data_IF_068901644194
#
_entry.id   IF_068901644194
#
_cell.length_a   1.000
_cell.length_b   1.000
_cell.length_c   1.000
_cell.angle_alpha   90.00
_cell.angle_beta   90.00
_cell.angle_gamma   90.00
#
_symmetry.space_group_name_H-M   'P 1'
#
loop_
_entity.id
_entity.type
_entity.pdbx_description
1 polymer ?
#
# COMPACT_ATOMS: atom_id res chain seq x y z
N UNK A 1 -21.52 85.61 -4.96
CA UNK A 1 -20.62 86.60 -4.43
C UNK A 1 -19.90 86.13 -3.55
N UNK A 2 -18.45 86.38 -4.12
CA UNK A 2 -17.90 87.31 -3.93
C UNK A 2 -17.67 87.39 -2.19
N UNK A 3 -16.10 87.31 -1.39
CA UNK A 3 -15.29 88.39 -1.05
C UNK A 3 -13.93 86.92 -0.38
N UNK A 4 -13.43 86.96 -1.34
CA UNK A 4 -11.90 88.06 -0.90
C UNK A 4 -11.30 87.68 0.11
N UNK A 5 -9.65 87.14 0.82
CA UNK A 5 -8.54 87.31 1.14
C UNK A 5 -8.47 88.12 2.36
N UNK A 6 -7.34 88.46 3.22
CA UNK A 6 -5.73 87.95 2.78
C UNK A 6 -5.00 86.77 3.94
N UNK A 7 -3.93 86.82 3.38
CA UNK A 7 -2.82 86.21 4.38
C UNK A 7 -2.50 87.14 5.01
N UNK A 8 -1.83 86.50 6.24
CA UNK A 8 -0.43 86.68 7.17
C UNK A 8 0.87 85.86 7.03
N UNK A 9 1.89 86.18 6.80
CA UNK A 9 3.27 85.57 7.12
C UNK A 9 3.86 85.56 8.53
N UNK A 10 4.16 84.04 8.98
CA UNK A 10 4.95 84.21 9.99
C UNK A 10 5.71 83.53 10.05
N UNK A 11 7.45 83.84 9.92
CA UNK A 11 8.56 82.83 9.68
C UNK A 11 8.68 82.71 11.36
N UNK A 12 9.24 81.54 11.67
CA UNK A 12 9.65 81.13 12.63
C UNK A 12 10.75 79.88 12.53
N UNK A 13 11.78 80.47 12.36
CA UNK A 13 12.84 79.14 12.58
C UNK A 13 12.95 78.45 14.01
N UNK A 14 13.10 76.96 13.30
CA UNK A 14 13.46 76.05 14.62
C UNK A 14 14.38 75.15 14.40
N UNK A 15 15.36 75.42 15.37
CA UNK A 15 16.86 74.29 15.14
C UNK A 15 16.64 72.81 14.90
N UNK A 16 17.62 72.17 13.93
CA UNK A 16 17.18 71.03 14.12
C UNK A 16 18.12 70.04 15.46
N UNK A 17 17.22 69.45 15.87
CA UNK A 17 17.79 68.49 16.65
C UNK A 17 17.99 66.96 16.22
N UNK A 18 19.21 66.58 15.60
CA UNK A 18 19.18 65.23 14.90
C UNK A 18 18.52 63.88 16.34
N UNK A 19 17.82 63.58 16.51
CA UNK A 19 18.12 62.06 16.99
C UNK A 19 17.88 61.05 15.93
N UNK A 20 19.43 60.56 16.42
CA UNK A 20 19.06 58.72 15.20
C UNK A 20 18.24 58.01 15.35
N UNK A 21 17.33 57.55 14.46
CA UNK A 21 16.63 56.56 14.93
C UNK A 21 17.91 55.16 14.06
N UNK A 22 18.12 54.37 15.24
CA UNK A 22 18.50 52.92 15.27
C UNK A 22 17.37 51.89 14.45
N UNK A 23 17.87 51.96 13.42
CA UNK A 23 16.83 50.78 12.20
C UNK A 23 17.05 49.27 12.89
N UNK A 24 16.32 48.39 13.41
CA UNK A 24 16.88 47.07 14.06
C UNK A 24 17.12 46.45 12.70
N UNK A 25 17.66 45.07 13.16
CA UNK A 25 18.45 44.61 12.18
C UNK A 25 17.42 43.59 11.64
N UNK A 26 17.40 43.40 10.29
CA UNK A 26 16.42 42.47 9.69
C UNK A 26 17.02 41.32 10.06
N UNK A 27 16.09 40.79 11.06
CA UNK A 27 16.43 39.54 10.53
C UNK A 27 15.60 38.34 9.49
N UNK A 28 17.02 37.90 9.03
CA UNK A 28 16.99 36.88 7.91
C UNK A 28 16.35 36.01 8.29
N UNK A 29 15.71 35.62 7.23
CA UNK A 29 14.40 34.41 7.10
C UNK A 29 15.39 33.51 8.11
N UNK A 30 15.19 32.66 8.90
CA UNK A 30 15.35 31.57 9.41
C UNK A 30 14.61 30.64 8.67
N UNK A 31 16.00 29.47 8.19
CA UNK A 31 15.31 28.92 7.56
C UNK A 31 14.54 27.69 8.32
N UNK A 32 13.50 27.18 8.01
CA UNK A 32 12.91 26.07 8.44
C UNK A 32 13.54 24.80 8.42
N UNK A 33 14.24 24.46 9.16
CA UNK A 33 15.08 22.91 9.06
C UNK A 33 13.83 22.16 8.76
N UNK A 34 13.97 21.85 7.59
CA UNK A 34 13.15 20.67 7.24
C UNK A 34 13.49 19.09 8.38
N UNK A 35 12.76 18.85 9.21
CA UNK A 35 13.17 18.07 10.08
C UNK A 35 13.89 16.57 9.36
N UNK A 36 14.52 16.56 9.32
CA UNK A 36 15.35 15.36 8.69
C UNK A 36 14.71 14.02 9.28
N UNK A 37 14.35 13.72 8.53
CA UNK A 37 13.83 12.36 9.07
C UNK A 37 14.88 11.46 9.59
N UNK A 38 14.74 11.15 11.19
CA UNK A 38 15.46 10.66 11.82
C UNK A 38 16.05 8.95 10.78
N UNK A 39 17.01 8.86 10.44
CA UNK A 39 17.14 7.25 10.08
C UNK A 39 17.12 7.18 11.23
N UNK A 40 16.86 5.48 10.97
CA UNK A 40 16.71 4.25 12.67
C UNK A 40 18.00 3.83 12.77
N UNK A 41 18.57 4.54 13.89
CA UNK A 41 20.13 3.82 14.51
C UNK A 41 19.90 2.46 14.70
N UNK A 42 21.12 1.66 14.65
CA UNK A 42 21.59 0.46 14.57
C UNK A 42 22.30 0.35 15.98
N UNK A 43 22.06 -1.26 16.29
CA UNK A 43 21.32 -2.23 15.99
C UNK A 43 19.61 -1.77 15.95
N UNK A 44 19.08 -2.13 15.40
CA UNK A 44 17.47 -1.62 14.89
C UNK A 44 16.52 -3.50 14.98
N UNK A 45 15.71 -3.44 16.34
CA UNK A 45 14.87 -4.43 16.64
C UNK A 45 13.73 -4.66 16.57
N UNK A 46 13.28 -5.29 15.48
CA UNK A 46 11.89 -5.20 15.36
C UNK A 46 11.38 -6.44 15.35
N UNK A 47 9.77 -6.39 15.31
CA UNK A 47 9.03 -7.57 15.34
C UNK A 47 8.04 -7.61 14.35
N UNK A 48 8.61 -8.96 13.51
CA UNK A 48 8.16 -9.70 12.25
C UNK A 48 6.84 -9.89 12.46
N UNK A 49 5.90 -10.00 11.42
CA UNK A 49 4.80 -10.99 11.36
C UNK A 49 4.73 -12.22 12.27
N UNK A 50 5.56 -13.20 12.32
CA UNK A 50 5.64 -13.99 13.06
C UNK A 50 5.70 -14.18 14.30
N UNK A 51 5.66 -12.59 15.06
CA UNK A 51 5.65 -12.06 16.64
C UNK A 51 7.12 -12.18 16.83
N UNK A 52 8.14 -12.51 15.86
CA UNK A 52 9.79 -13.15 16.48
C UNK A 52 10.25 -11.56 16.52
N UNK A 53 10.91 -11.36 17.54
CA UNK A 53 11.61 -10.23 17.88
C UNK A 53 13.22 -10.64 16.87
N UNK A 54 13.32 -9.86 16.27
CA UNK A 54 14.60 -9.63 15.43
C UNK A 54 15.37 -8.42 15.22
N UNK A 55 16.88 -8.88 16.01
CA UNK A 55 17.72 -7.73 15.88
C UNK A 55 18.41 -7.37 14.39
N UNK A 56 18.50 -6.28 13.53
CA UNK A 56 19.57 -6.00 12.66
C UNK A 56 20.53 -5.05 12.86
N UNK A 57 21.49 -5.68 12.97
CA UNK A 57 22.78 -5.41 13.95
C UNK A 57 23.18 -4.04 13.39
N UNK A 58 23.46 -4.17 12.09
CA UNK A 58 24.20 -2.88 11.28
C UNK A 58 22.86 -2.53 9.96
N UNK A 59 23.15 -1.61 9.63
CA UNK A 59 22.19 -0.79 8.44
C UNK A 59 22.43 -2.22 7.18
N UNK A 60 21.63 -2.92 6.76
CA UNK A 60 21.92 -3.79 5.74
C UNK A 60 22.47 -3.17 4.20
N UNK A 61 23.26 -4.04 3.62
CA UNK A 61 23.94 -3.56 2.29
C UNK A 61 23.43 -4.63 1.79
N UNK A 62 23.42 -6.07 1.50
CA UNK A 62 23.02 -6.62 0.89
C UNK A 62 21.42 -7.18 1.62
N UNK A 63 20.33 -6.66 0.97
CA UNK A 63 19.00 -7.35 1.04
C UNK A 63 18.68 -8.25 -0.24
N UNK A 64 18.04 -9.06 0.30
CA UNK A 64 17.00 -10.34 -0.67
C UNK A 64 15.60 -9.80 -0.12
N UNK A 65 14.44 -9.53 -1.22
CA UNK A 65 13.70 -9.29 -0.99
C UNK A 65 12.64 -10.97 -1.81
N UNK A 66 11.98 -11.75 -1.14
CA UNK A 66 11.30 -12.22 -1.73
C UNK A 66 9.34 -12.48 -1.80
N UNK A 67 8.92 -11.58 -2.35
CA UNK A 67 7.63 -10.75 -2.28
C UNK A 67 7.36 -9.44 -3.08
N UNK A 68 7.06 -9.63 -3.91
CA UNK A 68 6.76 -8.31 -4.89
C UNK A 68 6.62 -7.37 -3.99
N UNK A 69 5.42 -7.31 -3.36
CA UNK A 69 5.23 -5.60 -2.13
C UNK A 69 6.13 -5.48 -1.29
N UNK A 70 7.26 -6.57 -0.95
CA UNK A 70 8.43 -6.06 -0.12
C UNK A 70 9.37 -5.67 -1.42
N UNK A 71 9.49 -5.74 -2.05
CA UNK A 71 10.41 -5.11 -3.26
C UNK A 71 9.82 -3.56 -3.30
N UNK A 72 8.70 -4.11 -3.48
CA UNK A 72 8.05 -2.31 -3.71
C UNK A 72 8.09 -1.36 -2.82
N UNK A 73 8.20 -2.30 -1.71
CA UNK A 73 8.36 -1.27 -0.74
C UNK A 73 9.55 -0.56 -0.35
N UNK A 74 10.91 -1.95 -0.55
CA UNK A 74 12.21 -1.17 -0.45
C UNK A 74 12.86 -0.13 -1.53
N UNK A 75 12.53 -0.47 -2.70
CA UNK A 75 12.36 0.64 -3.58
C UNK A 75 11.60 2.04 -3.44
N UNK A 76 10.52 2.10 -2.62
CA UNK A 76 9.98 3.25 -2.24
C UNK A 76 10.45 4.00 -1.17
N UNK A 77 11.22 2.89 -0.19
CA UNK A 77 12.21 3.34 0.94
C UNK A 77 13.54 4.00 0.68
N UNK A 78 13.83 3.86 -0.44
CA UNK A 78 15.23 4.56 -0.91
C UNK A 78 16.42 3.40 -0.88
N UNK A 79 15.64 1.93 -0.30
CA UNK A 79 16.78 0.43 -0.24
C UNK A 79 16.99 0.20 -1.68
N UNK A 80 16.49 0.73 -2.64
CA UNK A 80 16.35 -0.35 -3.76
C UNK A 80 18.15 -0.89 -4.09
N UNK A 81 18.74 0.45 -4.31
CA UNK A 81 20.47 0.18 -4.50
C UNK A 81 21.16 -1.09 -3.68
N UNK A 82 20.94 -1.31 -2.66
CA UNK A 82 21.12 -2.61 -2.15
C UNK A 82 20.51 -3.95 -1.82
N UNK A 83 18.73 -3.76 -2.57
CA UNK A 83 18.75 -5.32 -3.28
C UNK A 83 19.56 -5.98 -3.99
N UNK A 84 20.52 -7.18 -4.13
CA UNK A 84 20.90 -8.12 -4.47
C UNK A 84 20.22 -9.02 -4.98
N UNK A 85 18.91 -9.00 -4.58
CA UNK A 85 18.31 -10.60 -5.43
C UNK A 85 16.42 -9.98 -5.23
N UNK A 86 15.95 -10.75 -5.87
CA UNK A 86 14.19 -10.45 -6.02
C UNK A 86 13.62 -11.68 -6.65
N UNK A 87 12.48 -12.06 -5.85
CA UNK A 87 11.49 -13.48 -6.51
C UNK A 87 11.41 -13.41 -7.79
N UNK A 88 10.57 -13.84 -8.88
CA UNK A 88 10.25 -14.30 -10.07
C UNK A 88 9.08 -13.01 -10.27
N UNK A 89 8.34 -12.45 -9.60
CA UNK A 89 7.19 -12.04 -9.80
C UNK A 89 7.59 -10.55 -8.94
N UNK A 90 8.81 -10.04 -8.78
CA UNK A 90 9.32 -8.93 -8.31
C UNK A 90 9.28 -8.24 -9.50
N UNK A 91 8.22 -7.43 -10.03
CA UNK A 91 8.75 -6.67 -11.71
C UNK A 91 8.46 -5.05 -11.52
N UNK A 92 8.00 -4.44 -10.37
CA UNK A 92 7.72 -2.82 -9.99
C UNK A 92 8.94 -2.85 -8.56
N UNK A 93 9.40 -1.62 -9.03
CA UNK A 93 9.84 -1.00 -10.10
C UNK A 93 10.33 -1.53 -11.10
N UNK A 94 10.14 -1.24 -12.43
CA UNK A 94 11.07 -1.72 -13.61
C UNK A 94 12.60 -2.30 -13.46
N UNK A 95 13.20 -1.47 -12.36
CA UNK A 95 14.08 -1.72 -11.88
C UNK A 95 14.30 -3.34 -11.69
N UNK A 96 13.51 -3.69 -10.68
CA UNK A 96 13.92 -4.48 -9.87
C UNK A 96 13.56 -5.97 -10.72
N UNK A 97 12.89 -5.51 -11.58
CA UNK A 97 12.65 -7.00 -12.71
C UNK A 97 14.12 -7.70 -13.56
N UNK A 98 15.59 -6.51 -12.97
CA UNK A 98 16.42 -6.86 -13.37
C UNK A 98 17.60 -7.32 -12.83
N UNK A 99 17.17 -7.43 -11.58
CA UNK A 99 17.74 -7.80 -10.42
C UNK A 99 17.82 -9.50 -10.71
N UNK A 100 19.03 -10.03 -9.62
CA UNK A 100 19.01 -11.81 -9.88
C UNK A 100 17.69 -12.15 -9.26
N UNK A 101 17.10 -13.09 -9.70
CA UNK A 101 15.92 -14.27 -9.34
C UNK A 101 16.61 -15.23 -8.45
N UNK A 102 15.72 -15.63 -7.55
CA UNK A 102 15.85 -16.13 -6.42
C UNK A 102 14.76 -17.58 -6.57
N UNK A 103 13.73 -17.65 -7.54
CA UNK A 103 12.70 -18.48 -7.16
C UNK A 103 11.62 -17.46 -7.26
N UNK A 104 10.14 -18.35 -7.54
CA UNK A 104 8.90 -17.15 -6.97
C UNK A 104 8.08 -18.84 -6.16
N UNK A 105 7.04 -19.12 -6.81
CA UNK A 105 6.33 -20.46 -5.57
C UNK A 105 7.29 -20.96 -4.94
N UNK A 106 8.29 -21.74 -5.58
CA UNK A 106 9.78 -22.35 -5.06
C UNK A 106 10.85 -21.77 -5.32
N UNK A 107 11.48 -21.38 -3.63
CA UNK A 107 12.66 -20.69 -3.52
C UNK A 107 13.37 -21.47 -3.21
N UNK A 108 14.75 -20.45 -4.37
CA UNK A 108 15.89 -21.39 -4.79
C UNK A 108 16.56 -21.02 -3.79
N UNK A 109 16.92 -21.69 -2.33
CA UNK A 109 17.89 -21.99 -1.17
C UNK A 109 18.95 -21.03 -1.78
N UNK A 110 19.73 -22.22 -2.39
CA UNK A 110 21.32 -22.23 -2.77
C UNK A 110 21.67 -20.56 -3.59
N UNK A 111 20.40 -19.94 -4.38
CA UNK A 111 20.77 -18.65 -5.22
C UNK A 111 20.92 -17.63 -3.66
N UNK A 112 19.58 -17.65 -2.84
CA UNK A 112 19.92 -16.47 -1.60
C UNK A 112 21.40 -16.93 -1.28
N UNK A 113 21.51 -18.26 -0.54
CA UNK A 113 23.32 -18.06 -0.12
C UNK A 113 24.16 -17.67 -0.71
N UNK A 114 23.98 -17.92 -1.89
CA UNK A 114 24.95 -17.57 -3.17
C UNK A 114 25.19 -15.79 -3.23
N UNK A 115 24.43 -15.42 -2.97
CA UNK A 115 24.25 -13.92 -2.89
C UNK A 115 24.49 -13.42 -1.23
N UNK A 116 24.87 -14.29 -0.73
CA UNK A 116 25.67 -13.73 0.57
C UNK A 116 24.81 -12.47 1.34
N UNK A 117 23.59 -12.77 1.63
CA UNK A 117 22.85 -11.46 2.20
C UNK A 117 22.73 -11.23 3.33
N UNK A 118 22.83 -9.83 3.71
CA UNK A 118 22.70 -9.53 5.28
C UNK A 118 21.49 -9.44 5.88
N UNK A 119 20.67 -9.37 5.26
CA UNK A 119 18.87 -9.49 5.35
C UNK A 119 17.93 -9.90 3.98
N UNK A 120 17.19 -10.83 5.06
CA UNK A 120 15.94 -11.61 3.71
C UNK A 120 15.04 -11.21 4.58
N UNK A 121 14.07 -10.74 3.24
CA UNK A 121 12.87 -9.98 4.09
C UNK A 121 11.89 -11.14 3.03
N UNK A 122 10.82 -11.70 3.46
CA UNK A 122 10.22 -12.59 2.86
C UNK A 122 8.75 -12.64 3.45
N UNK A 123 8.14 -12.89 2.40
CA UNK A 123 6.51 -13.63 2.41
C UNK A 123 6.03 -14.73 3.53
N UNK A 124 5.33 -14.53 3.93
CA UNK A 124 5.01 -15.99 4.47
C UNK A 124 4.51 -17.23 3.72
N UNK A 125 5.36 -18.30 4.44
CA UNK A 125 5.41 -19.21 3.65
C UNK A 125 5.08 -20.48 4.31
N UNK A 126 4.43 -21.86 4.39
CA UNK A 126 4.41 -22.68 5.15
C UNK A 126 4.90 -24.01 4.86
N UNK A 127 6.18 -23.79 4.01
CA UNK A 127 6.76 -25.14 3.64
C UNK A 127 8.01 -24.98 3.88
N UNK A 128 8.46 -24.59 4.89
CA UNK A 128 10.04 -24.46 6.10
C UNK A 128 11.20 -24.28 5.45
N UNK A 129 10.76 -23.04 4.14
CA UNK A 129 11.62 -21.79 3.25
C UNK A 129 12.27 -21.29 4.12
N UNK A 130 11.23 -20.57 5.44
CA UNK A 130 12.17 -19.64 6.49
C UNK A 130 12.90 -20.21 7.54
N UNK A 131 12.35 -21.66 7.75
CA UNK A 131 13.56 -21.85 8.84
C UNK A 131 14.73 -22.76 8.65
N UNK A 132 14.34 -22.88 7.11
CA UNK A 132 15.59 -23.20 6.33
C UNK A 132 17.03 -21.67 5.91
N UNK A 133 16.32 -20.92 5.60
CA UNK A 133 16.87 -19.82 5.61
C UNK A 133 17.55 -19.65 7.25
N UNK A 134 16.76 -19.21 7.81
CA UNK A 134 17.30 -18.98 9.28
C UNK A 134 18.64 -19.77 9.92
N UNK A 135 18.20 -21.48 9.54
CA UNK A 135 18.94 -22.58 10.13
C UNK A 135 20.67 -22.46 9.34
N UNK A 136 20.54 -22.03 8.01
CA UNK A 136 21.71 -21.38 7.47
C UNK A 136 22.77 -19.98 8.03
N UNK A 137 22.16 -19.60 8.99
CA UNK A 137 22.66 -18.42 9.65
C UNK A 137 22.43 -16.83 9.10
N UNK A 138 21.38 -16.81 8.06
CA UNK A 138 20.60 -15.90 7.44
C UNK A 138 20.04 -15.56 8.62
N UNK A 139 19.73 -13.86 8.76
CA UNK A 139 18.73 -12.62 9.10
C UNK A 139 17.33 -13.08 8.23
N UNK A 140 16.46 -13.32 8.70
CA UNK A 140 15.29 -13.60 7.99
C UNK A 140 14.29 -12.82 8.82
N UNK A 141 13.80 -11.52 8.79
CA UNK A 141 12.33 -10.94 8.77
C UNK A 141 11.21 -11.61 7.86
N UNK A 142 10.13 -11.88 8.38
CA UNK A 142 8.71 -12.28 7.88
C UNK A 142 7.61 -10.96 7.89
N UNK A 143 6.74 -11.29 6.68
CA UNK A 143 6.15 -10.07 6.19
C UNK A 143 4.60 -10.57 5.80
N UNK A 144 3.82 -10.06 5.95
CA UNK A 144 2.45 -11.15 5.85
C UNK A 144 1.06 -10.10 6.26
N UNK A 145 0.89 -9.14 5.60
CA UNK A 145 -0.12 -8.13 6.20
C UNK A 145 -1.70 -8.54 5.32
N UNK A 146 -2.37 -8.40 6.38
CA UNK A 146 -3.64 -9.19 6.59
C UNK A 146 -4.30 -7.81 6.45
N UNK A 147 -4.09 -6.60 6.40
CA UNK A 147 -5.31 -5.82 6.58
C UNK A 147 -4.63 -4.37 5.82
N UNK A 148 -4.99 -3.57 5.22
CA UNK A 148 -4.74 -2.42 5.17
C UNK A 148 -3.67 -0.80 6.21
N UNK A 149 -3.90 -1.58 7.78
CA UNK A 149 -3.27 -1.38 8.93
C UNK A 149 -1.95 -1.90 8.83
N UNK A 150 -2.23 -3.09 8.36
CA UNK A 150 -0.78 -3.89 8.65
C UNK A 150 -0.13 -3.59 6.98
N UNK A 151 -0.60 -2.90 6.34
CA UNK A 151 0.52 -2.57 5.00
C UNK A 151 1.02 -1.37 5.08
N UNK A 152 0.68 -0.43 6.07
CA UNK A 152 1.25 0.75 6.85
C UNK A 152 2.19 0.26 8.14
N UNK A 153 1.80 -0.75 8.39
CA UNK A 153 2.78 -1.34 9.63
C UNK A 153 4.32 -1.92 9.02
N UNK A 154 3.79 -2.47 8.14
CA UNK A 154 5.04 -3.13 6.60
C UNK A 154 5.62 -1.79 6.66
N UNK A 155 6.01 -0.82 6.34
CA UNK A 155 6.13 0.67 5.82
C UNK A 155 7.55 0.74 7.01
N UNK A 156 6.61 1.02 8.42
CA UNK A 156 7.62 1.25 9.89
C UNK A 156 8.33 -0.11 9.85
N UNK A 157 8.26 -1.42 10.10
CA UNK A 157 8.46 -2.53 10.21
C UNK A 157 10.16 -2.42 8.80
N UNK A 158 9.60 -2.46 7.63
CA UNK A 158 10.78 -2.51 6.60
C UNK A 158 11.75 -1.19 7.03
N UNK A 159 10.85 0.19 7.21
CA UNK A 159 12.15 1.31 6.86
C UNK A 159 12.80 1.09 8.44
N UNK A 160 12.59 0.71 9.32
CA UNK A 160 13.37 0.27 10.57
C UNK A 160 14.52 -0.70 9.79
N UNK A 161 13.71 -1.56 9.50
CA UNK A 161 14.74 -2.85 9.35
C UNK A 161 16.41 -2.37 8.20
N UNK A 162 15.87 -1.78 7.57
CA UNK A 162 16.70 -1.16 6.28
C UNK A 162 17.30 0.39 6.50
N UNK A 163 16.85 1.23 7.54
CA UNK A 163 17.48 2.08 8.12
C UNK A 163 17.21 3.63 7.32
N UNK A 164 15.61 3.70 6.74
CA UNK A 164 15.00 4.22 6.04
C UNK A 164 13.52 4.94 7.03
N UNK A 165 12.63 5.68 6.19
CA UNK A 165 11.99 6.77 7.42
C UNK A 165 10.49 5.73 7.02
N UNK A 166 9.75 5.20 7.09
CA UNK A 166 8.91 3.90 7.42
C UNK A 166 8.11 4.76 8.05
N UNK A 167 8.07 5.89 8.42
CA UNK A 167 6.91 6.52 9.42
C UNK A 167 6.33 7.32 8.62
N UNK A 168 7.02 7.91 8.25
CA UNK A 168 6.14 8.87 6.81
C UNK A 168 5.38 8.39 5.51
N UNK A 169 5.97 7.93 5.20
CA UNK A 169 5.37 6.13 4.57
C UNK A 169 4.51 5.84 4.78
N UNK A 170 3.79 5.19 6.54
CA UNK A 170 3.21 4.60 6.78
C UNK A 170 1.63 5.42 7.24
N UNK A 171 2.18 6.85 7.52
CA UNK A 171 0.98 8.03 7.79
C UNK A 171 0.69 8.55 6.36
N UNK A 172 1.08 8.50 5.59
CA UNK A 172 0.43 8.91 3.88
C UNK A 172 -0.30 7.22 3.64
N UNK A 173 0.39 6.27 3.49
CA UNK A 173 -0.70 5.56 3.45
C UNK A 173 -1.99 5.29 4.03
N UNK A 174 -1.55 5.08 5.57
CA UNK A 174 -3.41 5.27 6.63
C UNK A 174 -4.02 6.38 5.93
N UNK A 175 -3.39 7.79 5.66
CA UNK A 175 -4.31 9.06 5.65
C UNK A 175 -5.22 8.57 4.37
N UNK A 176 -4.74 7.76 3.00
CA UNK A 176 -4.71 7.42 1.57
C UNK A 176 -5.91 6.53 1.56
N UNK A 177 -5.71 6.27 2.68
CA UNK A 177 -6.89 4.54 2.88
C UNK A 177 -7.96 5.20 3.76
N UNK A 178 -7.57 6.05 4.51
CA UNK A 178 -8.69 6.89 5.29
C UNK A 178 -9.74 7.89 4.68
N UNK A 179 -9.10 8.71 3.36
CA UNK A 179 -9.57 9.51 3.01
C UNK A 179 -10.46 8.55 1.21
N UNK A 180 -10.69 7.55 1.51
CA UNK A 180 -11.49 6.68 0.78
C UNK A 180 -12.35 6.23 1.47
N UNK A 181 -12.04 5.45 2.87
CA UNK A 181 -13.12 4.95 3.86
C UNK A 181 -13.93 6.16 4.09
N UNK A 182 -13.49 7.82 4.63
CA UNK A 182 -14.51 8.54 4.28
C UNK A 182 -15.23 8.98 3.65
N UNK A 183 -15.16 9.15 2.04
CA UNK A 183 -15.86 9.13 0.84
C UNK A 183 -16.87 8.11 1.01
N UNK A 184 -16.28 7.09 0.95
CA UNK A 184 -17.58 5.75 0.93
C UNK A 184 -18.40 5.31 1.80
N UNK A 185 -18.29 5.97 3.05
CA UNK A 185 -18.73 6.05 4.24
C UNK A 185 -20.05 6.75 4.41
N UNK A 186 -20.06 7.76 2.93
CA UNK A 186 -21.70 8.16 2.68
C UNK A 186 -22.33 7.61 1.65
N UNK A 187 -21.90 6.41 1.64
CA UNK A 187 -22.95 5.81 0.43
C UNK A 187 -23.79 5.26 1.24
N UNK A 188 -25.13 5.12 0.53
CA UNK A 188 -26.23 4.50 0.88
C UNK A 188 -26.80 3.25 0.79
N UNK A 189 -25.85 2.93 -0.09
CA UNK A 189 -26.07 1.31 -0.35
C UNK A 189 -24.69 0.46 -0.02
N UNK A 190 -24.45 -0.96 0.31
CA UNK A 190 -23.22 -1.66 0.67
C UNK A 190 -23.68 -2.94 -0.43
N UNK A 191 -23.37 -2.96 -2.29
CA UNK A 191 -23.49 -3.80 -2.58
C UNK A 191 -22.67 -5.11 -2.29
N UNK A 192 -23.25 -6.64 -2.61
CA UNK A 192 -22.41 -7.72 -2.44
C UNK A 192 -21.32 -8.07 -3.40
N UNK A 193 -20.33 -8.41 -2.83
CA UNK A 193 -19.09 -7.77 -4.02
C UNK A 193 -18.61 -9.62 -3.93
N UNK A 194 -18.60 -10.42 -5.21
CA UNK A 194 -18.30 -11.48 -5.54
C UNK A 194 -16.19 -10.76 -5.90
N UNK A 195 -15.31 -11.63 -5.23
CA UNK A 195 -13.72 -11.30 -5.92
C UNK A 195 -13.39 -12.57 -6.21
N UNK A 196 -13.42 -12.88 -7.44
CA UNK A 196 -12.73 -13.89 -8.26
C UNK A 196 -10.92 -13.98 -8.01
N UNK A 197 -10.47 -14.91 -7.55
CA UNK A 197 -9.04 -15.14 -7.82
C UNK A 197 -8.70 -16.30 -8.75
N UNK A 198 -9.38 -17.48 -8.46
CA UNK A 198 -8.90 -18.59 -9.62
C UNK A 198 -10.41 -19.29 -9.61
N UNK A 199 -11.07 -20.23 -10.79
CA UNK A 199 -11.56 -20.35 -11.03
C UNK A 199 -11.24 -21.25 -12.33
N UNK A 200 -9.87 -22.10 -12.27
CA UNK A 200 -9.73 -23.34 -13.31
C UNK A 200 -10.15 -24.46 -12.94
N UNK A 201 -10.44 -24.61 -11.18
CA UNK A 201 -11.90 -25.29 -11.34
C UNK A 201 -12.87 -25.04 -10.83
N UNK A 202 -14.27 -25.17 -12.01
CA UNK A 202 -15.15 -24.51 -11.54
C UNK A 202 -16.37 -25.07 -10.46
N UNK A 203 -16.03 -26.50 -10.01
CA UNK A 203 -16.38 -26.86 -8.66
C UNK A 203 -15.72 -26.31 -7.39
N UNK A 204 -14.67 -25.53 -7.38
CA UNK A 204 -13.98 -24.81 -6.33
C UNK A 204 -13.02 -23.77 -6.60
N UNK A 205 -14.19 -22.85 -6.61
CA UNK A 205 -13.52 -21.32 -7.24
C UNK A 205 -12.96 -20.48 -6.05
N UNK A 206 -11.74 -20.42 -5.80
CA UNK A 206 -10.70 -19.35 -4.82
C UNK A 206 -11.45 -17.91 -4.94
N UNK A 207 -11.65 -17.57 -3.49
CA UNK A 207 -12.33 -16.25 -3.50
C UNK A 207 -11.20 -15.22 -1.95
N UNK A 208 -11.88 -14.20 -1.90
CA UNK A 208 -11.21 -13.61 -0.63
C UNK A 208 -12.01 -13.71 0.53
N UNK A 209 -11.80 -13.67 1.74
CA UNK A 209 -12.39 -14.20 2.66
C UNK A 209 -11.50 -13.36 3.96
N UNK A 210 -12.59 -13.68 5.35
CA UNK A 210 -12.16 -12.54 6.42
C UNK A 210 -10.43 -13.02 6.81
N UNK A 211 -9.33 -11.83 6.94
CA UNK A 211 -8.13 -12.44 7.56
C UNK A 211 -7.62 -12.10 5.97
N UNK A 212 -7.89 -11.86 4.92
CA UNK A 212 -7.08 -11.71 3.47
C UNK A 212 -7.27 -9.88 3.56
N UNK A 213 -5.97 -9.73 2.95
CA UNK A 213 -6.07 -7.76 2.89
C UNK A 213 -7.14 -7.46 1.89
N UNK A 214 -7.21 -8.25 0.94
CA UNK A 214 -8.52 -7.89 0.05
C UNK A 214 -10.17 -7.75 0.39
N UNK A 215 -10.17 -8.92 1.59
CA UNK A 215 -11.31 -8.34 2.28
C UNK A 215 -11.48 -6.90 2.41
N UNK A 216 -10.36 -6.57 3.74
CA UNK A 216 -10.32 -5.14 3.96
C UNK A 216 -10.79 -4.04 2.81
N UNK A 217 -10.03 -4.30 1.80
CA UNK A 217 -10.31 -3.31 0.70
C UNK A 217 -11.51 -3.50 0.53
N UNK A 218 -12.53 -4.66 0.34
CA UNK A 218 -13.83 -4.61 -0.26
C UNK A 218 -14.62 -3.69 1.36
N UNK A 219 -14.42 -3.82 2.12
CA UNK A 219 -14.86 -2.97 3.52
C UNK A 219 -14.52 -1.85 3.47
N UNK A 220 -13.50 -1.29 2.67
CA UNK A 220 -12.50 0.55 2.39
C UNK A 220 -13.45 0.53 1.59
N UNK A 221 -13.78 0.00 0.71
CA UNK A 221 -14.96 0.35 -0.55
C UNK A 221 -16.07 0.54 0.03
N UNK A 222 -16.64 0.02 0.92
CA UNK A 222 -18.14 0.16 1.56
C UNK A 222 -18.88 -1.02 0.74
N UNK A 223 -18.30 -2.15 0.14
CA UNK A 223 -19.07 -3.05 -0.03
C UNK A 223 -18.98 -4.38 1.22
N UNK A 224 -19.53 -5.14 0.91
CA UNK A 224 -19.94 -6.88 1.34
C UNK A 224 -19.33 -7.97 0.68
N UNK A 225 -18.49 -8.53 1.27
CA UNK A 225 -17.94 -9.51 0.79
C UNK A 225 -19.11 -10.70 0.70
N UNK A 226 -19.18 -11.67 -0.13
CA UNK A 226 -20.48 -12.47 0.49
C UNK A 226 -19.68 -13.76 0.47
N UNK A 227 -18.69 -13.90 0.88
CA UNK A 227 -17.42 -14.78 1.36
C UNK A 227 -16.93 -14.20 3.54
N UNK A 228 -17.54 -13.14 3.34
CA UNK A 228 -17.68 -12.29 5.06
C UNK A 228 -17.52 -13.22 6.18
N UNK A 229 -18.28 -14.54 5.84
CA UNK A 229 -18.72 -15.39 6.92
C UNK A 229 -17.87 -16.78 6.98
N UNK A 230 -16.41 -16.73 5.83
CA UNK A 230 -15.78 -18.07 5.80
C UNK A 230 -14.76 -17.53 7.28
N UNK A 231 -13.87 -19.09 7.27
CA UNK A 231 -13.03 -19.29 8.35
C UNK A 231 -11.82 -18.73 7.45
N UNK A 232 -11.41 -19.04 6.56
CA UNK A 232 -10.26 -18.96 5.88
C UNK A 232 -9.85 -17.81 4.67
N UNK A 233 -9.16 -17.16 5.01
CA UNK A 233 -8.74 -15.64 4.35
C UNK A 233 -8.78 -16.03 2.37
N UNK A 234 -8.82 -17.16 1.94
CA UNK A 234 -8.97 -17.84 1.22
C UNK A 234 -9.72 -18.68 0.41
N UNK A 235 -11.39 -18.71 1.37
CA UNK A 235 -11.83 -19.86 0.92
C UNK A 235 -12.45 -20.29 -0.33
N UNK A 236 -12.79 -21.53 -0.81
CA UNK A 236 -13.09 -22.26 -1.72
C UNK A 236 -14.81 -21.91 -1.94
N UNK A 237 -15.36 -21.30 -3.07
CA UNK A 237 -16.88 -21.74 -3.03
C UNK A 237 -17.60 -21.77 -4.26
N UNK A 238 -18.43 -23.34 -3.73
CA UNK A 238 -19.70 -23.61 -5.23
C UNK A 238 -19.76 -22.45 -5.96
N UNK A 239 -20.04 -23.17 -7.57
CA UNK A 239 -20.79 -21.98 -8.30
C UNK A 239 -22.29 -21.79 -7.59
N UNK A 240 -22.71 -22.81 -6.91
CA UNK A 240 -24.27 -23.11 -5.91
C UNK A 240 -24.04 -21.58 -5.23
N UNK A 241 -23.38 -21.89 -4.19
CA UNK A 241 -22.86 -21.13 -3.41
C UNK A 241 -22.81 -19.41 -3.33
N UNK A 242 -22.42 -19.12 -4.99
CA UNK A 242 -22.10 -17.66 -5.28
C UNK A 242 -23.67 -17.25 -5.89
N UNK A 243 -24.00 -18.17 -6.97
CA UNK A 243 -25.62 -17.86 -7.27
C UNK A 243 -26.78 -17.76 -6.50
N UNK A 244 -26.35 -18.26 -4.79
CA UNK A 244 -27.30 -17.92 -3.86
C UNK A 244 -27.07 -16.67 -2.90
N UNK A 245 -25.08 -16.30 -3.21
CA UNK A 245 -25.66 -15.49 -2.55
C UNK A 245 -25.51 -13.88 -3.41
N UNK A 246 -25.95 -14.24 -5.22
CA UNK A 246 -26.56 -13.14 -5.66
C UNK A 246 -25.41 -11.76 -5.60
N UNK A 247 -24.80 -11.95 -5.79
CA UNK A 247 -23.48 -10.84 -5.80
C UNK A 247 -23.77 -9.48 -6.78
N UNK A 248 -23.68 -8.30 -6.32
CA UNK A 248 -24.93 -6.95 -7.22
C UNK A 248 -22.91 -7.05 -8.05
N UNK A 249 -21.72 -7.05 -8.11
CA UNK A 249 -20.57 -6.77 -8.38
C UNK A 249 -19.72 -8.45 -8.40
N UNK A 250 -19.12 -8.67 -9.84
CA UNK A 250 -18.12 -9.11 -9.61
C UNK A 250 -16.81 -8.23 -10.49
N UNK A 251 -15.41 -8.61 -9.17
CA UNK A 251 -14.44 -8.66 -9.40
C UNK A 251 -13.27 -9.49 -9.83
N UNK A 252 -12.47 -9.60 -11.11
CA UNK A 252 -11.80 -10.41 -12.19
C UNK A 252 -10.45 -9.68 -11.48
N UNK A 253 -9.32 -10.33 -10.40
CA UNK A 253 -8.00 -10.21 -10.34
C UNK A 253 -7.12 -10.46 -10.93
N UNK A 254 -7.36 -11.80 -11.35
CA UNK A 254 -6.17 -12.39 -12.22
C UNK A 254 -6.96 -12.45 -13.81
N UNK A 255 -6.77 -11.12 -14.75
CA UNK A 255 -7.15 -11.22 -15.82
C UNK A 255 -5.80 -11.67 -16.74
N UNK A 256 -5.24 -11.91 -16.52
CA UNK A 256 -4.31 -12.67 -17.28
C UNK A 256 -4.21 -14.38 -16.82
N UNK A 257 -5.04 -15.36 -16.38
CA UNK A 257 -5.11 -16.29 -15.64
C UNK A 257 -6.45 -16.46 -15.77
N UNK A 258 -7.28 -15.63 -15.30
CA UNK A 258 -8.88 -15.87 -15.26
C UNK A 258 -9.83 -15.78 -16.57
N UNK A 259 -10.71 -16.17 -16.81
CA UNK A 259 -11.76 -15.85 -17.52
C UNK A 259 -12.10 -14.50 -17.66
N UNK A 260 -12.80 -13.72 -18.39
CA UNK A 260 -12.94 -12.24 -19.26
C UNK A 260 -14.57 -12.61 -18.95
N UNK A 261 -14.73 -11.03 -18.32
CA UNK A 261 -15.90 -10.81 -18.07
C UNK A 261 -17.18 -11.52 -19.13
N UNK A 262 -17.11 -11.53 -19.95
CA UNK A 262 -17.85 -12.38 -20.60
C UNK A 262 -18.13 -13.59 -20.81
N UNK A 263 -16.95 -14.45 -20.61
CA UNK A 263 -16.65 -15.50 -20.37
C UNK A 263 -17.42 -16.19 -18.79
N UNK A 264 -17.19 -15.55 -18.30
CA UNK A 264 -17.46 -15.29 -16.01
C UNK A 264 -19.36 -15.52 -16.72
N UNK A 265 -19.83 -14.29 -17.18
CA UNK A 265 -21.47 -13.95 -17.74
C UNK A 265 -21.91 -15.26 -18.09
N UNK A 266 -21.03 -16.09 -19.12
CA UNK A 266 -21.78 -16.96 -20.02
C UNK A 266 -21.18 -18.26 -19.19
N UNK A 267 -21.25 -18.38 -17.86
CA UNK A 267 -20.88 -19.29 -17.34
C UNK A 267 -22.54 -20.11 -16.79
N UNK A 268 -22.92 -21.82 -16.32
CA UNK A 268 -23.88 -21.93 -16.55
C UNK A 268 -24.48 -21.61 -15.32
N UNK A 269 -25.67 -21.14 -15.32
CA UNK A 269 -26.76 -21.10 -14.36
C UNK A 269 -26.42 -18.99 -13.86
N UNK A 270 -25.36 -18.46 -14.56
CA UNK A 270 -24.68 -16.76 -14.05
C UNK A 270 -25.52 -15.79 -14.74
N UNK A 271 -26.61 -16.35 -15.92
CA UNK A 271 -27.51 -15.05 -16.26
C UNK A 271 -28.78 -14.84 -15.23
N UNK A 272 -28.55 -15.64 -13.92
CA UNK A 272 -29.27 -14.98 -12.82
C UNK A 272 -29.01 -14.04 -12.04
N UNK A 273 -27.65 -13.97 -12.23
CA UNK A 273 -26.66 -13.54 -10.64
C UNK A 273 -27.10 -11.40 -11.42
N UNK A 274 -27.44 -11.24 -10.21
CA UNK A 274 -27.87 -9.06 -10.07
C UNK A 274 -26.40 -8.55 -11.24
N UNK A 275 -25.15 -9.03 -10.73
CA UNK A 275 -23.80 -8.28 -11.32
C UNK A 275 -24.38 -8.62 -12.66
N UNK A 276 -24.29 -9.80 -13.68
CA UNK A 276 -24.36 -9.83 -14.77
C UNK A 276 -25.51 -9.56 -15.34
N UNK A 277 -26.65 -9.47 -14.69
CA UNK A 277 -27.91 -8.55 -15.55
C UNK A 277 -27.39 -7.05 -15.28
N UNK A 278 -26.99 -6.73 -14.74
CA UNK A 278 -26.63 -5.65 -14.58
C UNK A 278 -25.26 -5.03 -15.27
N UNK A 279 -24.95 -5.69 -16.13
CA UNK A 279 -23.18 -5.85 -16.40
C UNK A 279 -22.16 -5.24 -15.50
N UNK A 280 -22.13 -5.93 -14.43
CA UNK A 280 -21.18 -5.53 -13.09
C UNK A 280 -20.33 -5.78 -12.97
N UNK A 281 -19.40 -6.70 -14.22
CA UNK A 281 -18.37 -7.57 -13.82
C UNK A 281 -17.41 -6.55 -14.56
N UNK A 282 -16.40 -6.69 -13.59
CA UNK A 282 -14.39 -5.63 -13.81
C UNK A 282 -13.97 -6.36 -13.78
N UNK A 283 -12.38 -6.10 -14.58
CA UNK A 283 -11.20 -6.52 -13.83
C UNK A 283 -10.36 -5.50 -13.42
N UNK A 284 -9.91 -5.82 -12.56
CA UNK A 284 -9.08 -4.77 -11.74
C UNK A 284 -7.15 -5.38 -12.12
N UNK A 285 -6.56 -4.37 -11.94
CA UNK A 285 -5.51 -4.98 -12.32
C UNK A 285 -4.04 -5.31 -10.98
N UNK A 286 -4.09 -6.66 -11.64
CA UNK A 286 -3.11 -7.94 -10.99
C UNK A 286 -2.66 -7.48 -9.65
N UNK A 287 -1.56 -7.00 -10.27
CA UNK A 287 -0.43 -6.28 -9.58
C UNK A 287 -0.61 -5.25 -8.35
N UNK A 288 -1.97 -4.59 -8.91
CA UNK A 288 -2.63 -3.08 -8.10
C UNK A 288 -3.58 -3.54 -6.30
N UNK A 289 -4.22 -4.80 -7.04
CA UNK A 289 -5.04 -5.50 -6.08
C UNK A 289 -4.54 -6.30 -5.12
N UNK A 290 -3.81 -7.49 -6.29
CA UNK A 290 -3.55 -8.78 -5.00
C UNK A 290 -2.08 -8.42 -4.47
N UNK A 291 -1.34 -7.05 -4.47
CA UNK A 291 0.56 -7.29 -3.38
C UNK A 291 -0.54 -5.99 -2.66
N UNK A 292 -0.23 -6.17 -1.48
CA UNK A 292 -0.56 -5.68 -0.35
C UNK A 292 1.07 -4.63 0.09
N UNK A 293 1.09 -3.25 -0.66
CA UNK A 293 2.43 -2.82 -1.00
C UNK A 293 2.07 -1.49 -0.88
N UNK A 294 2.87 -0.57 -0.62
CA UNK A 294 2.83 0.95 -0.92
C UNK A 294 2.10 1.86 -1.29
N UNK A 295 1.26 1.32 -2.56
CA UNK A 295 -0.25 1.78 -3.53
C UNK A 295 -1.44 1.09 -2.66
N UNK A 296 -1.52 0.50 -1.57
CA UNK A 296 -2.79 0.28 -0.95
C UNK A 296 -3.61 1.15 -1.00
N UNK A 297 -3.68 2.14 -0.61
CA UNK A 297 -4.17 3.78 -1.09
C UNK A 297 -4.86 3.91 -2.53
N UNK A 298 -4.03 3.60 -3.73
CA UNK A 298 -4.49 3.10 -5.04
C UNK A 298 -5.12 2.06 -5.37
N UNK A 299 -5.01 1.05 -4.73
CA UNK A 299 -5.82 0.26 -5.00
C UNK A 299 -7.11 0.08 -3.86
N UNK A 300 -7.18 0.70 -3.02
CA UNK A 300 -8.34 0.81 -2.00
C UNK A 300 -9.39 2.09 -3.42
N UNK A 301 -8.64 2.73 -3.55
CA UNK A 301 -9.86 4.31 -4.50
C UNK A 301 -10.37 3.37 -5.62
N UNK A 302 -9.03 2.08 -6.31
CA UNK A 302 -9.35 1.76 -7.63
C UNK A 302 -10.46 0.94 -7.23
N UNK A 303 -10.93 0.37 -5.91
CA UNK A 303 -11.81 -1.05 -5.56
C UNK A 303 -13.04 0.10 -5.49
N UNK A 304 -12.80 1.01 -4.87
CA UNK A 304 -13.87 2.03 -4.40
C UNK A 304 -14.64 2.62 -5.68
N UNK A 305 -13.82 2.86 -6.89
CA UNK A 305 -14.28 3.48 -7.75
C UNK A 305 -15.32 2.46 -8.70
N UNK A 306 -14.80 1.25 -8.32
CA UNK A 306 -15.71 -0.11 -9.10
C UNK A 306 -17.27 0.00 -7.93
N UNK A 307 -17.06 -0.14 -6.83
CA UNK A 307 -18.39 -0.29 -6.01
C UNK A 307 -19.03 0.99 -5.97
N UNK A 308 -19.09 2.55 -6.13
CA UNK A 308 -19.46 3.67 -5.76
C UNK A 308 -18.93 4.51 -6.75
N UNK A 309 -19.06 4.40 -7.99
CA UNK A 309 -18.52 5.68 -8.91
C UNK A 309 -19.10 7.13 -8.77
N UNK A 310 -20.30 7.13 -8.19
CA UNK A 310 -21.11 8.24 -8.13
C UNK A 310 -20.31 8.92 -6.75
N UNK A 311 -19.09 8.46 -6.19
CA UNK A 311 -18.72 9.00 -5.13
C UNK A 311 -17.23 9.57 -5.44
N UNK A 312 -16.77 9.26 -6.61
CA UNK A 312 -15.56 9.37 -7.43
C UNK A 312 -15.40 10.13 -8.43
N UNK A 313 -16.68 11.48 -8.77
CA UNK A 313 -16.88 11.91 -9.89
C UNK A 313 -15.69 13.26 -10.16
#
# INVERSE_FOLDING_TARGET
MRVSFPRLLAVLLFVASACGAATPPAQSPQATASAAATAAAFPASVTDFQNRSVTVPKRPERVVSIGPSITEFLFALGAGPRVVGVDDFSDEPAEASKLEKVGGIKVNFEKVVSLKPDLVLIVKFSDGTIEKLASAGLLVLVVDPQSAGDVARTAILLGRAVGSDGETMARDIQKRVDDVRTKTSSATTKPRIYHEIDASDPTKIFTVGPGSYIHDLIDIAGGVNIAARATSAYPQLSAEEILRSDPEIIVLAAADYSAKPDQVAARAGWSAISAVKNKRIFTIAPNLINRPGPRVGEAAEAYAKLVHPELFR
#
